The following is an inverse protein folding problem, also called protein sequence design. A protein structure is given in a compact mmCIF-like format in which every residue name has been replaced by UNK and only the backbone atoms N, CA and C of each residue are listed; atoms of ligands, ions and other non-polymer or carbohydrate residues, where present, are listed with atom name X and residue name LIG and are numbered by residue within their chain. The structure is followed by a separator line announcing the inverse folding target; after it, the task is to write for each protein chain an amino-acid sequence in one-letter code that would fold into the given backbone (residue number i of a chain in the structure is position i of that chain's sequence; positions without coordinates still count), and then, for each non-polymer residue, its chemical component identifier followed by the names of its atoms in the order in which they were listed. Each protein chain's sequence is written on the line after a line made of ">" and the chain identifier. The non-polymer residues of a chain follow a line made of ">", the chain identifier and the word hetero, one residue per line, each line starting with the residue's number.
data_IF_625700752871
#
_entry.id   IF_625700752871
#
_cell.length_a   1.000
_cell.length_b   1.000
_cell.length_c   1.000
_cell.angle_alpha   90.00
_cell.angle_beta   90.00
_cell.angle_gamma   90.00
#
_symmetry.space_group_name_H-M   'P 1'
#
loop_
_entity.id
_entity.type
_entity.pdbx_description
1 polymer ?
#
# COMPACT_ATOMS: atom_id res chain seq x y z
N UNK A 1 -30.02 -6.52 0.02
CA UNK A 1 -28.59 -6.59 0.66
C UNK A 1 -28.64 -7.91 1.04
N UNK A 2 -29.47 -8.45 2.14
CA UNK A 2 -29.49 -10.01 2.44
C UNK A 2 -28.96 -11.12 1.42
N UNK A 3 -29.53 -10.94 0.39
CA UNK A 3 -29.04 -12.02 -0.72
C UNK A 3 -27.70 -11.58 -1.17
N UNK A 4 -27.21 -10.10 -0.84
CA UNK A 4 -25.90 -10.26 -1.39
C UNK A 4 -24.75 -11.07 -0.21
N UNK A 5 -25.44 -10.44 0.80
CA UNK A 5 -24.33 -11.52 1.83
C UNK A 5 -24.32 -12.46 1.66
N UNK A 6 -25.75 -13.32 1.40
CA UNK A 6 -25.70 -14.62 1.27
C UNK A 6 -24.54 -15.48 0.42
N UNK A 7 -25.32 -14.71 -0.82
CA UNK A 7 -24.35 -15.39 -2.26
C UNK A 7 -22.65 -15.51 -1.62
N UNK A 8 -22.21 -14.01 -0.78
CA UNK A 8 -20.88 -13.96 -0.77
C UNK A 8 -20.36 -14.65 0.28
N UNK A 9 -21.29 -14.74 1.55
CA UNK A 9 -20.75 -16.12 2.08
C UNK A 9 -20.87 -17.57 1.62
N UNK A 10 -21.40 -17.99 0.68
CA UNK A 10 -21.67 -19.11 0.20
C UNK A 10 -20.13 -19.03 -0.93
N UNK A 11 -20.13 -18.01 -1.66
CA UNK A 11 -18.27 -17.85 -2.64
C UNK A 11 -17.54 -18.64 -1.14
N UNK A 12 -17.51 -17.18 -0.27
CA UNK A 12 -16.15 -17.70 0.46
C UNK A 12 -15.97 -19.07 1.05
N UNK A 13 -17.20 -19.94 1.55
CA UNK A 13 -17.31 -21.39 1.87
C UNK A 13 -16.45 -22.01 0.81
N UNK A 14 -16.91 -22.02 -1.01
CA UNK A 14 -16.73 -22.78 -1.96
C UNK A 14 -15.39 -22.36 -1.83
N UNK A 15 -14.82 -20.76 -1.70
CA UNK A 15 -13.34 -21.15 -1.77
C UNK A 15 -12.32 -22.06 -0.69
N UNK A 16 -12.59 -21.67 0.31
CA UNK A 16 -12.40 -22.53 1.80
C UNK A 16 -12.22 -24.19 1.30
N UNK A 17 -13.10 -24.65 0.78
CA UNK A 17 -12.87 -26.19 0.37
C UNK A 17 -12.51 -26.82 -1.17
N UNK A 18 -11.98 -25.77 -1.37
CA UNK A 18 -11.30 -25.84 -2.48
C UNK A 18 -9.81 -25.25 -3.14
N UNK A 19 -9.28 -24.73 -1.76
CA UNK A 19 -8.10 -23.97 -1.72
C UNK A 19 -7.43 -25.50 -0.94
N UNK A 20 -6.53 -26.26 -1.46
CA UNK A 20 -5.38 -26.73 -0.54
C UNK A 20 -4.59 -25.89 0.28
N UNK A 21 -4.95 -26.42 1.75
CA UNK A 21 -3.87 -25.73 3.02
C UNK A 21 -2.43 -25.57 2.29
N UNK A 22 -2.33 -25.08 0.87
CA UNK A 22 -0.55 -24.35 1.14
C UNK A 22 -0.83 -23.40 2.09
N UNK A 23 -0.49 -23.38 2.64
CA UNK A 23 -0.33 -22.14 3.39
C UNK A 23 0.81 -21.49 2.42
N UNK A 24 0.08 -20.50 2.70
CA UNK A 24 0.42 -19.23 1.51
C UNK A 24 1.53 -19.12 2.67
N UNK A 25 3.02 -18.93 2.22
CA UNK A 25 3.91 -18.66 3.37
C UNK A 25 3.33 -16.82 3.05
N UNK A 26 2.68 -16.98 4.57
CA UNK A 26 2.54 -15.06 4.33
C UNK A 26 3.96 -15.40 4.66
N UNK A 27 4.57 -13.88 3.64
CA UNK A 27 5.89 -13.17 3.55
C UNK A 27 6.11 -12.37 5.29
N UNK A 28 6.13 -13.33 5.87
CA UNK A 28 6.28 -13.01 7.41
C UNK A 28 7.47 -11.49 7.31
N UNK A 29 6.65 -10.36 8.10
CA UNK A 29 7.83 -9.13 7.77
C UNK A 29 8.89 -9.37 8.08
N UNK A 30 9.66 -9.08 7.16
CA UNK A 30 10.95 -9.44 6.90
C UNK A 30 12.17 -8.01 7.60
N UNK A 31 12.74 -8.72 8.85
CA UNK A 31 13.65 -7.30 9.46
C UNK A 31 14.48 -7.16 8.94
N UNK A 32 14.82 -5.98 8.57
CA UNK A 32 15.75 -5.06 7.33
C UNK A 32 16.81 -4.98 8.12
N UNK A 33 18.22 -4.89 7.69
CA UNK A 33 19.58 -4.51 8.06
C UNK A 33 19.20 -3.18 8.90
N UNK A 34 19.93 -3.05 9.92
CA UNK A 34 19.86 -2.56 10.68
C UNK A 34 20.16 -0.69 10.34
N UNK A 35 19.45 -0.02 10.85
CA UNK A 35 18.81 1.88 10.07
C UNK A 35 18.02 1.74 8.85
N UNK A 36 17.63 0.58 8.74
CA UNK A 36 16.54 0.92 7.69
C UNK A 36 14.92 1.07 8.25
N UNK A 37 14.06 1.70 7.67
CA UNK A 37 12.98 2.02 7.73
C UNK A 37 11.94 0.99 6.99
N UNK A 38 10.69 1.16 7.33
CA UNK A 38 9.60 0.41 6.20
C UNK A 38 8.62 1.66 6.49
N UNK A 39 8.43 1.86 5.37
CA UNK A 39 7.65 3.08 5.14
C UNK A 39 6.20 2.30 4.02
N UNK A 40 5.04 2.18 4.86
CA UNK A 40 4.02 1.50 4.12
C UNK A 40 2.77 2.91 3.70
N UNK A 41 2.74 2.89 2.81
CA UNK A 41 1.18 3.87 1.95
C UNK A 41 0.22 3.05 1.79
N UNK A 42 -0.65 4.07 1.49
CA UNK A 42 -2.04 3.54 1.26
C UNK A 42 -2.98 4.64 0.76
N UNK A 43 -3.77 4.57 -0.28
CA UNK A 43 -4.81 5.76 -0.71
C UNK A 43 -6.24 5.27 -0.72
N UNK A 44 -7.08 5.87 0.12
CA UNK A 44 -8.53 6.05 -0.11
C UNK A 44 -9.08 7.18 -1.45
N UNK A 45 -9.51 6.54 -2.17
CA UNK A 45 -10.05 7.15 -3.33
C UNK A 45 -11.54 7.27 -3.40
N UNK A 46 -12.28 8.20 -2.76
CA UNK A 46 -13.91 8.73 -3.53
C UNK A 46 -13.87 9.73 -4.38
N UNK A 47 -15.04 9.32 -5.74
CA UNK A 47 -14.96 10.11 -6.87
C UNK A 47 -15.85 11.37 -6.77
N UNK A 48 -15.97 11.51 -4.99
CA UNK A 48 -16.73 12.86 -5.11
C UNK A 48 -15.40 14.43 -4.37
N UNK A 49 -14.46 14.03 -4.71
CA UNK A 49 -13.46 14.83 -4.74
C UNK A 49 -12.84 14.28 -3.30
N UNK A 50 -12.46 14.09 -2.88
CA UNK A 50 -12.17 13.16 -1.67
C UNK A 50 -11.27 12.09 -1.80
N UNK A 51 -9.79 12.46 -1.80
CA UNK A 51 -9.06 11.52 -1.54
C UNK A 51 -8.08 11.81 -0.29
N UNK A 52 -7.40 10.30 0.72
CA UNK A 52 -6.85 10.49 1.39
C UNK A 52 -5.71 9.33 1.15
N UNK A 53 -4.51 10.22 1.47
CA UNK A 53 -3.25 9.30 1.70
C UNK A 53 -2.88 8.50 2.79
N UNK A 54 -2.61 7.57 3.59
CA UNK A 54 -2.05 6.93 4.96
C UNK A 54 -0.30 6.49 4.57
N UNK A 55 -0.21 6.89 5.63
CA UNK A 55 1.67 6.49 5.63
C UNK A 55 1.74 6.82 6.56
N UNK A 56 2.82 5.21 6.72
CA UNK A 56 2.85 4.83 8.25
C UNK A 56 4.93 4.39 8.44
N UNK A 57 5.28 5.02 9.05
CA UNK A 57 7.04 4.66 9.42
C UNK A 57 7.25 3.92 10.39
N UNK A 58 8.06 2.35 9.63
CA UNK A 58 7.89 1.32 11.07
C UNK A 58 9.82 1.38 11.07
N UNK A 59 10.47 0.76 12.39
CA UNK A 59 11.57 0.46 12.26
C UNK A 59 11.81 -1.16 11.59
N UNK A 60 12.86 -1.97 12.02
CA UNK A 60 13.05 -2.80 11.64
C UNK A 60 12.60 -4.10 12.02
N UNK A 61 12.33 -4.12 13.24
CA UNK A 61 11.82 -4.50 14.72
C UNK A 61 9.92 -4.42 13.85
N UNK A 62 9.39 -3.70 13.20
CA UNK A 62 7.93 -3.53 12.71
C UNK A 62 7.31 -2.83 13.51
N UNK A 63 8.08 -2.10 14.41
CA UNK A 63 7.36 -0.96 15.31
C UNK A 63 7.13 0.25 15.09
N UNK A 64 6.34 0.53 15.71
CA UNK A 64 5.41 2.55 14.86
C UNK A 64 6.51 3.60 15.51
N UNK A 65 7.36 4.37 14.25
CA UNK A 65 8.06 5.55 14.79
C UNK A 65 7.06 6.38 14.13
N UNK A 66 6.66 6.59 12.71
CA UNK A 66 5.71 7.92 12.80
C UNK A 66 4.39 7.90 11.71
N UNK A 67 3.54 8.10 11.64
CA UNK A 67 2.25 8.36 10.75
C UNK A 67 2.03 9.98 10.18
N UNK A 68 1.59 9.56 9.10
CA UNK A 68 1.02 10.92 8.39
C UNK A 68 -0.24 10.74 7.37
N UNK A 69 -1.32 11.94 7.47
CA UNK A 69 -2.63 11.32 6.86
C UNK A 69 -2.56 12.70 5.84
N UNK A 70 -2.78 12.58 4.65
CA UNK A 70 -2.60 13.89 3.55
C UNK A 70 -4.16 13.83 2.72
N UNK A 71 -4.68 14.88 2.75
CA UNK A 71 -5.94 14.73 2.39
C UNK A 71 -5.85 15.85 0.42
N UNK A 72 -5.34 14.91 -0.57
CA UNK A 72 -5.38 15.63 -1.74
C UNK A 72 -6.70 15.87 -2.55
N UNK A 73 -6.54 16.70 -2.88
CA UNK A 73 -8.00 17.35 -3.66
C UNK A 73 -7.50 17.11 -5.33
N UNK A 74 -8.38 16.98 -5.82
CA UNK A 74 -8.59 17.30 -7.75
C UNK A 74 -7.55 15.58 -8.54
N UNK A 75 -7.28 14.54 -7.71
CA UNK A 75 -6.94 13.52 -7.93
C UNK A 75 -8.00 12.58 -9.05
N UNK A 76 -7.26 12.29 -10.16
CA UNK A 76 -8.75 12.33 -11.39
C UNK A 76 -8.68 10.65 -11.21
N UNK A 77 -7.82 9.85 -10.86
CA UNK A 77 -8.67 8.09 -10.65
C UNK A 77 -7.50 7.25 -9.96
N UNK A 78 -7.74 6.46 -9.27
CA UNK A 78 -7.00 5.31 -8.42
C UNK A 78 -5.88 5.33 -8.63
N UNK A 79 -5.79 4.75 -9.66
CA UNK A 79 -3.83 4.47 -9.98
C UNK A 79 -3.21 6.39 -9.65
N UNK A 80 -3.57 7.31 -10.19
CA UNK A 80 -3.00 8.97 -9.47
C UNK A 80 -2.93 8.88 -8.00
N UNK A 81 -4.13 8.18 -7.19
CA UNK A 81 -4.25 8.40 -5.98
C UNK A 81 -3.01 7.97 -5.63
N UNK A 82 -2.76 6.36 -5.52
CA UNK A 82 -1.65 5.63 -5.08
C UNK A 82 -0.42 6.07 -5.38
N UNK A 83 -0.07 6.50 -7.21
CA UNK A 83 1.21 7.38 -6.89
C UNK A 83 1.53 8.39 -6.24
N UNK A 84 0.64 9.11 -6.03
CA UNK A 84 0.73 10.19 -4.92
C UNK A 84 1.47 9.83 -3.65
N UNK A 85 0.75 8.81 -2.92
CA UNK A 85 0.56 8.83 -1.70
C UNK A 85 2.23 7.74 -1.68
N UNK A 86 2.45 7.13 -2.82
CA UNK A 86 3.47 6.31 -2.84
C UNK A 86 5.08 7.66 -2.77
N UNK A 87 4.47 9.03 -3.87
CA UNK A 87 5.59 10.07 -3.57
C UNK A 87 5.47 10.75 -2.05
N UNK A 88 3.99 11.12 -1.68
CA UNK A 88 4.20 11.23 -0.03
C UNK A 88 5.04 10.32 0.54
N UNK A 89 4.76 9.42 0.73
CA UNK A 89 5.55 8.24 1.43
C UNK A 89 7.36 8.28 1.18
N UNK A 90 7.46 8.55 0.07
CA UNK A 90 8.90 9.11 0.35
C UNK A 90 9.40 10.33 0.58
N UNK A 91 8.54 11.33 0.47
CA UNK A 91 8.81 13.11 0.76
C UNK A 91 8.55 12.52 2.74
N UNK A 92 8.05 11.82 3.05
CA UNK A 92 8.07 11.94 4.30
C UNK A 92 8.77 11.59 5.06
N UNK A 93 9.44 10.10 4.51
CA UNK A 93 10.51 9.12 4.82
C UNK A 93 11.89 10.95 5.35
N UNK A 94 11.83 11.35 3.81
CA UNK A 94 13.26 12.33 4.14
C UNK A 94 12.59 13.17 5.06
N UNK A 95 11.64 13.48 5.49
CA UNK A 95 11.22 14.66 6.07
C UNK A 95 11.29 14.29 7.59
N UNK A 96 11.23 13.32 7.58
CA UNK A 96 11.47 12.61 8.76
C UNK A 96 13.28 12.20 9.22
N UNK A 97 13.68 12.19 8.69
CA UNK A 97 15.33 11.74 8.50
C UNK A 97 15.88 10.25 8.25
N UNK A 98 15.04 9.95 7.48
CA UNK A 98 15.09 8.48 7.09
C UNK A 98 16.01 8.71 5.42
N UNK A 99 17.64 8.49 5.66
CA UNK A 99 17.83 8.70 4.55
C UNK A 99 18.05 6.96 3.91
N UNK A 100 17.60 5.96 4.27
CA UNK A 100 17.10 4.74 4.08
C UNK A 100 16.21 3.87 4.43
N UNK A 101 15.28 3.00 3.43
CA UNK A 101 13.86 2.60 3.78
C UNK A 101 13.67 1.92 2.42
N UNK A 102 12.47 1.31 2.72
CA UNK A 102 12.09 0.47 1.85
C UNK A 102 10.29 1.32 2.09
N UNK A 103 9.98 1.43 0.74
CA UNK A 103 8.34 1.93 0.55
C UNK A 103 8.05 0.80 0.16
N UNK A 104 6.54 0.79 0.56
CA UNK A 104 5.50 -0.66 0.54
C UNK A 104 4.28 -0.01 0.42
N UNK A 105 3.67 -0.79 -0.63
CA UNK A 105 2.09 0.04 -0.77
C UNK A 105 1.41 -0.99 -1.70
N UNK A 106 0.14 -1.38 -1.77
CA UNK A 106 -0.61 -2.66 -2.62
C UNK A 106 -0.60 -2.23 -4.19
N UNK A 107 -0.11 -1.31 -4.31
CA UNK A 107 -0.27 -0.52 -5.99
C UNK A 107 0.60 -1.35 -6.97
N UNK A 108 0.62 -2.48 -6.85
CA UNK A 108 1.90 -2.87 -8.10
C UNK A 108 1.81 -2.01 -9.35
N UNK A 109 0.89 -1.84 -10.15
CA UNK A 109 1.32 -1.09 -11.26
C UNK A 109 1.62 0.02 -11.02
N UNK A 110 1.66 0.96 -10.16
CA UNK A 110 2.39 2.21 -9.43
C UNK A 110 4.06 1.57 -9.09
N UNK A 111 4.28 0.34 -8.32
CA UNK A 111 5.39 0.29 -7.94
C UNK A 111 6.32 -0.52 -8.90
N UNK A 112 6.00 -0.93 -10.36
CA UNK A 112 6.09 -1.29 -11.88
C UNK A 112 6.64 0.04 -12.57
N UNK A 113 5.70 0.85 -12.51
CA UNK A 113 6.33 2.20 -13.22
C UNK A 113 7.46 2.62 -12.59
N UNK A 114 7.57 2.64 -11.34
CA UNK A 114 8.82 3.30 -10.89
C UNK A 114 10.04 2.75 -10.77
N UNK A 115 9.91 1.17 -11.08
CA UNK A 115 11.17 0.05 -10.97
C UNK A 115 11.39 0.42 -12.49
N UNK A 116 10.07 0.13 -13.47
CA UNK A 116 10.88 0.24 -14.63
C UNK A 116 11.85 1.37 -15.15
N UNK A 117 13.11 1.47 -15.78
CA UNK A 117 13.87 2.86 -16.10
C UNK A 117 13.53 2.95 -17.67
N UNK A 118 12.71 2.05 -18.69
CA UNK A 118 12.06 2.94 -19.59
C UNK A 118 11.46 3.69 -19.62
N UNK A 119 11.64 5.18 -19.92
CA UNK A 119 10.69 6.09 -20.06
C UNK A 119 9.38 5.84 -20.78
N UNK A 120 8.49 6.35 -20.12
CA UNK A 120 6.97 6.22 -20.90
C UNK A 120 6.59 6.34 -22.05
N UNK A 121 6.73 5.80 -23.23
CA UNK A 121 6.30 6.07 -24.46
C UNK A 121 4.78 6.42 -24.99
N UNK A 122 4.62 7.57 -24.55
CA UNK A 122 3.28 7.97 -24.75
C UNK A 122 2.44 7.89 -25.59
#
# INVERSE_FOLDING_TARGET
>A
MKRFIENYLLELEGIKRRLPVRRIETERWRLLETMHVKINFDAAYLQQNKKSCSIVIRNEEGQFLKAKVHQNKYIPNTFAAEAVACVQAAQFGVESGYLKGEIEGDALSVIRKLQNESDDKS
#
